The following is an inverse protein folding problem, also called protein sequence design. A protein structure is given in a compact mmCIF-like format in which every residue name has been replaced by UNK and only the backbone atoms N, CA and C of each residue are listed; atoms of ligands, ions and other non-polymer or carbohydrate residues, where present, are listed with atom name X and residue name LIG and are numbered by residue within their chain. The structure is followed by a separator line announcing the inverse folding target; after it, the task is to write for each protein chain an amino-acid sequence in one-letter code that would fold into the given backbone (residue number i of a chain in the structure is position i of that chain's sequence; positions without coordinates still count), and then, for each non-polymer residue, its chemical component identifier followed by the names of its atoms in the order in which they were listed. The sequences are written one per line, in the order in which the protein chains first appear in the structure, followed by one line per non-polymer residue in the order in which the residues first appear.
data_IF_126718857652
#
_entry.id   IF_126718857652
#
_cell.length_a   1.000
_cell.length_b   1.000
_cell.length_c   1.000
_cell.angle_alpha   90.00
_cell.angle_beta   90.00
_cell.angle_gamma   90.00
#
_symmetry.space_group_name_H-M   'P 1'
#
loop_
_entity.id
_entity.type
_entity.pdbx_description
1 polymer ?
#
# COMPACT_ATOMS: atom_id res chain seq x y z
N UNK A 1 -0.48 -2.71 9.13
CA UNK A 1 0.45 -2.75 8.65
C UNK A 1 1.11 -4.52 8.70
N UNK A 2 1.28 -5.35 9.60
CA UNK A 2 0.91 -6.50 9.32
C UNK A 2 0.90 -7.40 8.08
N UNK A 3 -0.52 -7.15 8.13
CA UNK A 3 -1.27 -7.04 6.91
C UNK A 3 -1.12 -7.10 5.04
N UNK A 4 -0.34 -6.31 5.36
CA UNK A 4 0.38 -5.62 4.14
C UNK A 4 1.70 -6.23 4.28
N UNK A 5 2.46 -6.96 5.02
CA UNK A 5 4.17 -7.54 4.99
C UNK A 5 3.26 -9.05 4.68
N UNK A 6 2.16 -9.28 4.81
CA UNK A 6 2.02 -10.60 4.68
C UNK A 6 1.57 -11.10 3.21
N UNK A 7 1.62 -9.83 2.39
CA UNK A 7 1.56 -10.05 0.94
C UNK A 7 2.89 -9.62 0.20
N UNK A 8 3.64 -9.49 1.04
CA UNK A 8 4.80 -9.26 0.54
C UNK A 8 5.31 -8.14 0.39
N UNK A 9 4.65 -6.93 0.57
CA UNK A 9 4.65 -5.61 0.62
C UNK A 9 5.71 -5.26 2.09
N UNK A 10 6.27 -3.88 1.84
CA UNK A 10 7.07 -3.49 3.28
C UNK A 10 6.35 -2.30 3.65
N UNK A 11 6.25 -2.00 4.62
CA UNK A 11 6.02 -0.71 5.68
C UNK A 11 6.95 0.27 5.50
N UNK A 12 7.09 0.94 5.18
CA UNK A 12 8.14 2.67 5.46
C UNK A 12 7.45 3.14 6.41
N UNK A 13 6.71 3.74 7.53
CA UNK A 13 5.48 4.17 8.16
C UNK A 13 6.45 3.22 9.67
N UNK A 14 7.16 4.08 10.84
CA UNK A 14 7.58 3.82 12.03
C UNK A 14 6.17 3.13 12.60
N UNK A 15 6.48 1.73 13.39
CA UNK A 15 5.52 1.14 13.88
C UNK A 15 5.17 1.95 15.42
N UNK A 16 5.07 2.69 15.82
CA UNK A 16 5.07 2.98 17.09
C UNK A 16 4.02 3.78 17.01
N UNK A 17 2.90 3.74 17.26
CA UNK A 17 1.63 4.46 17.38
C UNK A 17 2.00 6.28 17.83
N UNK A 18 3.00 6.94 18.36
CA UNK A 18 3.23 7.87 19.04
C UNK A 18 4.09 8.32 17.78
N UNK A 19 4.47 8.00 16.77
CA UNK A 19 5.38 8.57 15.45
C UNK A 19 4.52 8.24 14.29
N UNK A 20 3.04 8.31 14.29
CA UNK A 20 2.43 7.66 13.43
C UNK A 20 0.89 9.11 13.46
N UNK A 21 0.53 9.50 12.04
CA UNK A 21 -0.78 10.42 12.29
C UNK A 21 -1.46 10.00 11.35
N UNK A 22 -1.95 8.55 11.77
CA UNK A 22 -2.79 8.14 11.15
C UNK A 22 -2.50 7.60 9.35
N UNK A 23 -1.93 8.00 9.09
CA UNK A 23 -1.22 7.42 7.69
C UNK A 23 -0.32 6.56 7.46
N UNK A 24 -0.35 5.39 6.68
CA UNK A 24 0.64 4.02 6.40
C UNK A 24 1.54 4.90 5.44
N UNK A 25 2.52 4.53 5.24
CA UNK A 25 3.23 4.73 3.92
C UNK A 25 3.82 3.27 3.79
N UNK A 26 3.84 2.51 2.32
CA UNK A 26 4.24 1.28 2.13
C UNK A 26 4.51 1.44 0.76
N UNK A 27 4.85 -0.10 0.60
CA UNK A 27 5.42 0.17 -0.91
C UNK A 27 5.67 -1.52 -1.71
N UNK A 28 5.59 -2.15 -2.56
CA UNK A 28 5.75 -3.09 -3.24
C UNK A 28 6.79 -3.54 -3.84
N UNK A 29 6.81 -2.66 -5.12
CA UNK A 29 7.70 -2.74 -6.31
C UNK A 29 9.17 -1.91 -6.08
N UNK A 30 10.38 -2.22 -6.52
CA UNK A 30 11.02 -1.30 -6.63
C UNK A 30 11.21 -0.39 -7.73
N UNK A 31 10.78 -0.60 -8.86
CA UNK A 31 10.04 0.07 -9.51
C UNK A 31 8.67 1.14 -9.72
N UNK A 32 8.65 2.35 -9.52
CA UNK A 32 7.08 3.01 -8.95
C UNK A 32 6.52 2.98 -10.63
N UNK A 33 6.83 2.66 -12.09
CA UNK A 33 5.87 2.55 -12.73
C UNK A 33 4.77 1.00 -12.35
N UNK A 34 5.66 0.00 -12.00
CA UNK A 34 4.52 -0.92 -11.35
C UNK A 34 3.72 0.05 -10.33
N UNK A 35 3.82 0.24 -9.12
CA UNK A 35 3.10 0.83 -8.11
C UNK A 35 2.09 1.65 -8.64
N UNK A 36 2.32 2.60 -9.32
CA UNK A 36 1.61 3.48 -10.21
C UNK A 36 0.75 2.76 -10.85
N UNK A 37 0.96 2.11 -11.72
CA UNK A 37 -0.39 0.91 -12.28
C UNK A 37 -1.07 0.00 -11.38
N UNK A 38 -0.43 -0.50 -10.42
CA UNK A 38 -1.18 -0.83 -8.90
C UNK A 38 -2.31 0.08 -8.81
N UNK A 39 -1.70 1.61 -8.64
CA UNK A 39 -2.64 2.61 -7.93
C UNK A 39 -4.11 3.02 -9.10
N UNK A 40 -3.45 2.69 -10.30
CA UNK A 40 -4.55 2.83 -11.35
C UNK A 40 -5.56 2.02 -11.12
N UNK A 41 -5.27 0.68 -10.89
CA UNK A 41 -6.01 -0.43 -10.82
C UNK A 41 -6.83 -0.37 -9.89
N UNK A 42 -6.26 -0.10 -8.80
CA UNK A 42 -7.19 0.03 -7.02
C UNK A 42 -8.07 1.25 -7.59
N UNK A 43 -7.86 2.45 -7.96
CA UNK A 43 -9.07 3.62 -8.58
C UNK A 43 -9.75 3.05 -9.04
N UNK A 44 -9.90 2.12 -10.12
CA UNK A 44 -11.08 1.49 -11.05
C UNK A 44 -11.57 0.72 -10.69
N UNK A 45 -11.10 0.27 -8.57
CA UNK A 45 -12.12 -0.60 -7.86
C UNK A 45 -12.38 0.17 -6.89
N UNK A 46 -12.79 1.34 -7.37
CA UNK A 46 -13.30 2.65 -6.26
C UNK A 46 -12.44 2.09 -4.75
N UNK A 47 -11.18 1.95 -5.05
CA UNK A 47 -9.67 1.58 -3.64
C UNK A 47 -9.09 2.70 -3.92
N UNK A 48 -9.24 4.30 -2.93
CA UNK A 48 -9.05 5.24 -3.18
C UNK A 48 -7.60 5.44 -1.91
N UNK A 49 -6.46 5.23 -2.23
CA UNK A 49 -5.06 5.72 -2.07
C UNK A 49 -4.21 6.51 -2.36
N UNK A 50 -3.12 7.53 -2.04
CA UNK A 50 -2.69 8.17 -2.63
C UNK A 50 -1.36 7.77 -3.14
N UNK A 51 -0.57 7.86 -3.92
CA UNK A 51 0.73 7.67 -3.99
C UNK A 51 1.64 8.99 -3.90
N UNK A 52 2.33 9.02 -3.06
CA UNK A 52 3.70 10.04 -2.81
C UNK A 52 4.88 9.84 -2.48
N UNK A 53 6.34 10.61 -3.15
CA UNK A 53 7.20 10.70 -3.07
C UNK A 53 7.69 11.61 -2.15
N UNK A 54 8.36 11.79 -1.60
CA UNK A 54 9.54 13.33 -1.19
C UNK A 54 11.11 12.46 -0.97
N UNK A 55 12.10 13.09 -1.65
CA UNK A 55 13.27 12.66 -1.14
C UNK A 55 13.50 11.45 -2.08
N UNK A 56 13.24 11.25 -3.31
CA UNK A 56 13.17 9.34 -3.25
C UNK A 56 12.83 8.16 -2.12
N UNK A 57 12.15 8.96 -0.79
CA UNK A 57 11.28 7.88 0.17
C UNK A 57 9.76 8.34 -0.02
N UNK A 58 9.10 7.51 -0.42
CA UNK A 58 7.55 7.33 -0.29
C UNK A 58 7.12 5.86 -0.75
N UNK A 59 6.15 6.11 -1.49
CA UNK A 59 5.32 5.23 -2.01
C UNK A 59 3.57 5.36 -1.40
N UNK A 60 2.67 4.07 -1.47
CA UNK A 60 1.47 4.55 -0.94
C UNK A 60 1.10 4.62 0.41
N UNK A 61 0.27 5.75 0.32
CA UNK A 61 -0.08 6.68 1.35
C UNK A 61 -2.02 6.05 1.45
N UNK A 62 -1.70 4.92 2.45
CA UNK A 62 -2.88 4.43 3.31
C UNK A 62 -3.36 5.47 4.37
N UNK A 63 -4.61 6.19 3.99
CA UNK A 63 -4.92 6.83 5.33
C UNK A 63 -6.35 6.45 6.14
N UNK A 64 -6.05 5.89 7.32
CA UNK A 64 -6.95 4.88 8.03
C UNK A 64 -7.39 5.86 8.94
N UNK A 65 -8.62 6.24 8.69
CA UNK A 65 -9.25 7.15 9.16
C UNK A 65 -10.30 6.73 9.98
N UNK A 66 -10.45 7.63 10.84
CA UNK A 66 -12.01 7.05 11.90
C UNK A 66 -13.58 6.41 10.52
N UNK A 67 -13.44 6.94 9.48
CA UNK A 67 -14.36 6.31 8.76
C UNK A 67 -14.18 4.70 7.68
N UNK A 68 -12.92 4.67 8.36
CA UNK A 68 -12.59 3.19 8.08
C UNK A 68 -12.78 2.11 8.57
N UNK A 69 -13.26 0.50 8.27
CA UNK A 69 -13.52 -0.29 9.16
C UNK A 69 -12.80 -1.23 8.79
N UNK A 70 -12.26 -2.58 9.76
CA UNK A 70 -11.49 -3.59 9.31
C UNK A 70 -12.04 -4.62 7.48
N UNK A 71 -13.45 -4.30 7.42
CA UNK A 71 -13.36 -4.95 6.05
C UNK A 71 -13.45 -3.51 4.76
N UNK A 72 -13.05 -2.13 5.33
CA UNK A 72 -12.46 -1.64 4.20
C UNK A 72 -10.97 -2.00 3.61
N UNK A 73 -10.00 -2.32 5.03
CA UNK A 73 -8.86 -2.74 4.96
C UNK A 73 -8.84 -4.16 4.26
N UNK A 74 -9.76 -5.40 4.53
CA UNK A 74 -9.71 -6.39 4.23
C UNK A 74 -10.13 -6.69 2.29
N UNK A 75 -10.70 -5.57 1.89
CA UNK A 75 -11.15 -5.15 0.77
C UNK A 75 -9.56 -4.92 -0.11
N UNK A 76 -9.22 -3.97 1.05
CA UNK A 76 -8.28 -3.21 -0.24
C UNK A 76 -6.84 -4.37 0.11
N UNK A 77 -6.63 -4.87 1.02
CA UNK A 77 -5.73 -6.07 0.96
C UNK A 77 -5.67 -7.30 -0.03
N UNK A 78 -7.37 -8.04 -0.21
CA UNK A 78 -7.45 -8.84 -1.57
C UNK A 78 -7.41 -8.23 -2.56
N UNK A 79 -7.80 -6.71 -2.84
CA UNK A 79 -7.53 -6.67 -4.08
C UNK A 79 -6.42 -6.21 -4.46
N UNK A 80 -5.76 -6.10 -3.99
CA UNK A 80 -4.05 -6.35 -4.00
C UNK A 80 -2.83 -7.31 -4.35
N UNK A 81 -3.71 -8.24 -3.54
CA UNK A 81 -3.24 -9.73 -4.13
C UNK A 81 -3.69 -9.73 -5.00
N UNK A 82 -4.92 -9.69 -5.61
CA UNK A 82 -5.41 -10.26 -7.09
C UNK A 82 -4.38 -9.23 -7.90
N UNK A 83 -4.52 -8.27 -7.44
CA UNK A 83 -2.99 -7.08 -8.46
C UNK A 83 -2.03 -8.17 -8.77
N UNK A 84 -1.08 -8.03 -7.57
CA UNK A 84 0.11 -9.21 -7.40
C UNK A 84 -0.35 -10.17 -8.31
N UNK A 85 -1.17 -10.97 -7.89
CA UNK A 85 -1.39 -12.39 -9.04
C UNK A 85 -1.36 -12.03 -10.72
N UNK A 86 -1.90 -10.98 -11.17
CA UNK A 86 -2.10 -10.64 -12.30
C UNK A 86 -0.76 -10.39 -13.15
N UNK A 87 0.00 -9.52 -11.91
CA UNK A 87 1.69 -9.18 -12.47
C UNK A 87 2.49 -10.42 -12.86
N UNK A 88 1.93 -11.01 -12.46
CA UNK A 88 3.01 -12.58 -12.11
C UNK A 88 3.89 -12.64 -11.18
N UNK A 89 4.49 -11.50 -10.17
CA UNK A 89 5.87 -11.22 -9.97
C UNK A 89 5.37 -10.81 -8.28
N UNK A 90 6.12 -11.27 -7.43
CA UNK A 90 6.07 -11.23 -6.09
C UNK A 90 6.67 -9.53 -5.70
N UNK A 91 6.27 -8.99 -4.62
CA UNK A 91 6.73 -7.80 -4.12
C UNK A 91 8.37 -7.75 -3.92
N UNK A 92 8.99 -6.84 -4.42
CA UNK A 92 10.78 -6.94 -4.66
C UNK A 92 11.45 -5.61 -3.68
N UNK A 93 10.25 -4.60 -3.64
CA UNK A 93 11.08 -3.23 -2.51
C UNK A 93 11.31 -4.15 -1.14
N UNK A 94 12.23 -3.64 -0.53
CA UNK A 94 12.93 -4.11 0.54
C UNK A 94 13.35 -2.81 1.69
N UNK A 95 13.16 -1.64 1.46
CA UNK A 95 13.64 -0.66 2.46
C UNK A 95 14.64 -0.27 2.01
#
# INVERSE_FOLDING_TARGET
MDRWEEIGGTVITHRDPGRRGGIIITRLYQDVEQDRAILRELHSRQIFIAQRFTDHVGGFRISCSWVNNKQDIDKLIEAVKEIIASIGKAPDYKG
#
